data_IF_596499815916
#
_entry.id   IF_596499815916
#
_cell.length_a   1.000
_cell.length_b   1.000
_cell.length_c   1.000
_cell.angle_alpha   90.00
_cell.angle_beta   90.00
_cell.angle_gamma   90.00
#
_symmetry.space_group_name_H-M   'P 1'
#
loop_
_entity.id
_entity.type
_entity.pdbx_description
1 polymer ?
#
# COMPACT_ATOMS: atom_id res chain seq x y z
N UNK A 1 -0.08 30.92 -24.57
CA UNK A 1 -0.80 29.66 -23.84
C UNK A 1 -1.77 29.95 -22.94
N UNK A 2 -2.58 29.89 -22.91
CA UNK A 2 -3.98 30.03 -22.11
C UNK A 2 -3.79 29.69 -20.86
N UNK A 3 -4.57 30.09 -19.34
CA UNK A 3 -3.63 29.31 -17.92
C UNK A 3 -5.66 28.50 -17.54
N UNK A 4 -5.79 27.11 -17.70
CA UNK A 4 -6.42 26.48 -17.39
C UNK A 4 -7.59 26.63 -15.83
N UNK A 5 -6.91 27.63 -15.10
CA UNK A 5 -7.47 27.83 -14.03
C UNK A 5 -8.27 28.96 -14.05
N UNK A 6 -8.58 29.63 -14.60
CA UNK A 6 -9.35 31.13 -15.08
C UNK A 6 -10.58 31.12 -15.91
N UNK A 7 -11.77 32.31 -14.63
CA UNK A 7 -13.05 32.10 -15.22
C UNK A 7 -13.19 33.80 -16.37
N UNK A 8 -13.15 33.57 -16.98
CA UNK A 8 -12.83 34.39 -18.64
C UNK A 8 -13.81 35.75 -18.15
N UNK A 9 -13.71 36.69 -18.29
CA UNK A 9 -14.17 38.14 -18.56
C UNK A 9 -13.19 38.95 -19.26
N UNK A 10 -13.60 39.71 -20.40
CA UNK A 10 -12.79 40.39 -21.05
C UNK A 10 -11.75 41.42 -20.38
N UNK A 11 -11.93 41.39 -19.00
CA UNK A 11 -11.51 42.52 -18.64
C UNK A 11 -9.59 41.81 -17.69
N UNK A 12 -9.97 40.72 -17.96
CA UNK A 12 -8.37 39.88 -18.12
C UNK A 12 -7.30 39.48 -18.51
N UNK A 13 -7.79 40.07 -20.34
CA UNK A 13 -6.70 39.94 -21.47
C UNK A 13 -4.94 39.89 -21.06
N UNK A 14 -4.63 41.05 -19.85
CA UNK A 14 -2.99 41.27 -19.87
C UNK A 14 -3.01 40.91 -18.23
N UNK A 15 -3.79 40.21 -17.23
CA UNK A 15 -3.30 39.75 -16.00
C UNK A 15 -3.06 38.07 -16.04
N UNK A 16 -2.93 37.55 -17.03
CA UNK A 16 -2.34 36.15 -17.00
C UNK A 16 -1.11 36.52 -17.63
N UNK A 17 0.24 36.24 -16.45
CA UNK A 17 1.36 35.90 -16.97
C UNK A 17 1.66 34.20 -16.12
N UNK A 18 3.00 33.52 -17.06
CA UNK A 18 3.03 32.79 -15.87
C UNK A 18 4.54 33.08 -15.60
N UNK A 19 4.40 32.54 -13.75
CA UNK A 19 5.39 33.09 -13.53
C UNK A 19 6.17 31.73 -13.53
N UNK A 20 6.22 31.17 -14.37
CA UNK A 20 7.50 29.50 -14.64
C UNK A 20 8.19 30.53 -16.44
N UNK A 21 9.37 29.76 -16.05
CA UNK A 21 10.39 30.21 -17.05
C UNK A 21 9.65 29.23 -18.31
N UNK A 22 9.83 29.41 -19.15
CA UNK A 22 8.83 28.38 -20.61
C UNK A 22 9.82 27.37 -20.67
N UNK A 23 11.02 27.10 -20.60
CA UNK A 23 12.14 26.20 -20.27
C UNK A 23 11.42 25.25 -19.30
N UNK A 24 11.03 25.70 -18.62
CA UNK A 24 10.25 24.54 -17.41
C UNK A 24 8.93 24.03 -18.16
N UNK A 25 8.46 25.10 -18.33
CA UNK A 25 6.74 24.01 -18.84
C UNK A 25 7.01 22.81 -20.09
N UNK A 26 6.31 21.79 -19.90
CA UNK A 26 6.31 21.05 -21.09
C UNK A 26 4.61 20.75 -21.32
N UNK A 27 4.35 21.01 -22.33
CA UNK A 27 2.62 21.14 -22.78
C UNK A 27 2.57 20.34 -23.49
N UNK A 28 3.35 19.32 -23.97
CA UNK A 28 2.96 17.96 -25.11
C UNK A 28 2.53 16.52 -24.65
N UNK A 29 2.20 15.87 -25.42
CA UNK A 29 2.58 14.32 -24.99
C UNK A 29 4.13 13.99 -25.18
N UNK A 30 4.67 13.10 -24.58
CA UNK A 30 6.16 12.76 -24.26
C UNK A 30 5.87 11.46 -23.85
N UNK A 31 6.64 9.83 -25.06
CA UNK A 31 6.70 8.84 -25.18
C UNK A 31 8.21 8.85 -23.87
N UNK A 32 7.93 8.57 -22.43
CA UNK A 32 9.40 8.10 -21.87
C UNK A 32 10.20 7.17 -22.16
N UNK A 33 9.22 5.67 -22.55
CA UNK A 33 9.59 4.57 -22.90
C UNK A 33 8.19 3.81 -23.49
N UNK A 34 8.27 2.46 -23.97
CA UNK A 34 7.01 1.61 -23.81
C UNK A 34 6.33 1.59 -23.40
N UNK A 35 6.53 1.50 -21.80
CA UNK A 35 5.41 1.67 -20.92
C UNK A 35 5.20 2.81 -20.26
N UNK A 36 5.24 4.15 -20.96
CA UNK A 36 5.03 4.82 -20.04
C UNK A 36 5.07 6.51 -21.00
N UNK A 37 4.19 7.36 -20.29
CA UNK A 37 3.60 8.50 -21.06
C UNK A 37 3.41 9.34 -20.09
N UNK A 38 4.21 11.00 -20.50
CA UNK A 38 3.93 11.66 -20.04
C UNK A 38 2.98 12.65 -21.32
N UNK A 39 1.24 13.19 -20.13
CA UNK A 39 -0.03 13.67 -21.00
C UNK A 39 0.00 15.27 -20.39
N UNK A 40 1.31 15.85 -21.41
CA UNK A 40 1.36 17.34 -21.19
C UNK A 40 0.57 18.05 -21.74
N UNK A 41 -0.21 17.50 -22.90
CA UNK A 41 -0.86 18.38 -23.81
C UNK A 41 -2.39 17.83 -23.33
N UNK A 42 -3.00 17.92 -21.75
CA UNK A 42 -4.48 17.20 -21.46
C UNK A 42 -4.12 18.51 -19.99
N UNK A 43 -5.08 19.56 -19.97
CA UNK A 43 -5.46 20.59 -19.05
C UNK A 43 -6.31 20.03 -18.14
N UNK A 44 -6.12 19.87 -17.30
CA UNK A 44 -7.19 19.88 -15.66
C UNK A 44 -7.32 20.90 -15.03
N UNK A 45 -8.50 21.14 -14.27
CA UNK A 45 -8.85 22.26 -13.55
C UNK A 45 -8.29 21.82 -12.15
N UNK A 46 -7.31 22.53 -11.58
CA UNK A 46 -6.70 22.30 -10.42
C UNK A 46 -7.92 22.04 -8.92
N UNK A 47 -9.31 22.37 -9.27
CA UNK A 47 -10.10 22.04 -8.31
C UNK A 47 -11.08 20.69 -8.96
N UNK A 48 -11.03 19.83 -10.03
CA UNK A 48 -10.92 18.57 -9.87
C UNK A 48 -10.99 17.78 -9.20
N UNK A 49 -12.32 17.48 -8.54
CA UNK A 49 -12.03 16.52 -7.56
C UNK A 49 -11.56 14.76 -7.55
N UNK A 50 -11.48 14.69 -8.71
CA UNK A 50 -11.13 13.25 -9.33
C UNK A 50 -10.11 13.92 -10.78
N UNK A 51 -9.08 14.08 -10.83
CA UNK A 51 -8.16 14.29 -11.87
C UNK A 51 -7.94 13.32 -12.78
N UNK A 52 -7.55 12.58 -12.32
CA UNK A 52 -7.51 10.72 -13.18
C UNK A 52 -8.82 10.36 -14.00
N UNK A 53 -9.82 10.66 -13.51
CA UNK A 53 -11.60 10.29 -13.66
C UNK A 53 -11.26 10.05 -15.38
N UNK A 54 -11.71 9.32 -16.09
CA UNK A 54 -12.22 9.13 -17.43
C UNK A 54 -10.80 8.99 -18.59
N UNK A 55 -9.66 8.77 -18.00
CA UNK A 55 -8.45 8.45 -18.52
C UNK A 55 -7.75 7.34 -18.51
N UNK A 56 -9.05 6.11 -18.29
CA UNK A 56 -8.37 4.87 -17.88
C UNK A 56 -7.99 3.92 -19.08
N UNK A 57 -8.90 4.22 -20.34
CA UNK A 57 -8.47 4.51 -21.73
C UNK A 57 -7.39 5.10 -22.36
N UNK A 58 -7.52 6.51 -22.38
CA UNK A 58 -6.61 7.28 -23.32
C UNK A 58 -5.18 7.03 -23.64
N UNK A 59 -4.23 6.01 -22.19
CA UNK A 59 -3.16 5.69 -22.39
C UNK A 59 -2.96 3.90 -23.03
N UNK A 60 -3.76 3.97 -23.85
CA UNK A 60 -4.27 2.29 -23.95
C UNK A 60 -3.31 1.51 -22.76
N UNK A 61 -2.56 0.71 -23.53
CA UNK A 61 -1.58 -0.36 -22.43
C UNK A 61 -0.47 0.60 -21.13
N UNK A 62 -0.33 1.65 -22.08
CA UNK A 62 1.13 2.80 -21.53
C UNK A 62 0.28 3.36 -19.94
N UNK A 63 0.92 3.44 -18.96
CA UNK A 63 1.23 3.86 -17.55
C UNK A 63 1.42 5.47 -18.12
N UNK A 64 0.44 6.56 -17.49
CA UNK A 64 0.22 8.09 -17.58
C UNK A 64 0.62 8.66 -16.64
N UNK A 65 1.46 9.58 -16.56
CA UNK A 65 1.90 10.90 -16.35
C UNK A 65 0.94 12.21 -15.98
N UNK A 66 0.17 13.17 -15.58
CA UNK A 66 -0.80 13.84 -15.93
C UNK A 66 -0.95 14.86 -15.05
N UNK A 67 -0.32 16.16 -15.31
CA UNK A 67 -0.02 17.49 -14.70
C UNK A 67 -1.69 17.73 -13.84
N UNK A 68 -1.46 17.87 -12.90
CA UNK A 68 -2.21 18.39 -11.71
C UNK A 68 -1.90 18.85 -10.54
N UNK A 69 -2.06 19.43 -9.06
CA UNK A 69 -2.04 19.50 -7.66
C UNK A 69 -2.38 18.87 -6.90
N UNK A 70 -2.91 17.80 -6.76
CA UNK A 70 -3.21 17.02 -6.22
C UNK A 70 -2.60 15.75 -6.45
N UNK A 71 -2.01 15.28 -5.15
CA UNK A 71 -1.03 13.97 -5.30
C UNK A 71 -2.27 12.59 -5.42
N UNK A 72 -2.09 11.99 -6.69
CA UNK A 72 -3.33 10.70 -7.29
C UNK A 72 -2.68 10.27 -7.91
N UNK A 73 -2.88 8.48 -7.18
CA UNK A 73 -2.53 7.06 -8.24
C UNK A 73 -3.82 6.18 -8.77
N UNK A 74 -4.10 5.79 -9.72
CA UNK A 74 -4.43 4.63 -9.46
C UNK A 74 -4.07 3.41 -10.24
N UNK A 75 -4.07 2.19 -10.43
CA UNK A 75 -3.36 1.36 -10.78
C UNK A 75 -4.71 0.33 -11.44
N UNK A 76 -5.09 0.66 -12.92
CA UNK A 76 -5.75 -0.14 -13.85
C UNK A 76 -5.44 -1.29 -14.46
N UNK A 77 -6.67 -2.63 -13.84
CA UNK A 77 -6.45 -4.19 -14.47
C UNK A 77 -5.99 -3.96 -15.83
N UNK A 78 -5.25 -4.64 -16.59
CA UNK A 78 -4.48 -5.27 -17.62
C UNK A 78 -4.87 -6.39 -17.83
N UNK A 79 -5.36 -7.21 -19.46
CA UNK A 79 -5.10 -8.28 -19.38
C UNK A 79 -4.21 -9.51 -18.87
N UNK A 80 -4.43 -10.15 -18.40
CA UNK A 80 -3.75 -11.64 -17.99
C UNK A 80 -2.41 -11.68 -18.78
N UNK A 81 -0.98 -11.62 -17.57
CA UNK A 81 0.15 -11.82 -18.28
C UNK A 81 0.67 -10.83 -18.79
N UNK A 82 -0.06 -9.26 -18.47
CA UNK A 82 0.30 -8.18 -19.21
C UNK A 82 0.74 -6.92 -17.47
N UNK A 83 1.63 -6.05 -17.60
CA UNK A 83 1.84 -5.38 -16.41
C UNK A 83 0.78 -4.45 -16.24
N UNK A 84 0.21 -4.48 -15.50
CA UNK A 84 -0.75 -3.51 -14.88
C UNK A 84 -0.46 -2.18 -15.43
N UNK A 85 -1.24 -1.02 -15.84
CA UNK A 85 -0.56 0.16 -16.06
C UNK A 85 -1.02 1.08 -15.01
N UNK A 86 -0.17 2.29 -14.18
CA UNK A 86 -0.57 3.27 -13.38
C UNK A 86 -0.89 4.99 -14.12
N UNK A 87 -1.85 5.12 -13.48
CA UNK A 87 -1.95 6.36 -13.52
C UNK A 87 -2.00 7.46 -13.06
N UNK A 88 -1.19 8.48 -13.02
CA UNK A 88 -0.96 9.28 -11.89
C UNK A 88 -0.38 10.65 -12.21
N UNK A 89 -0.41 11.66 -11.32
CA UNK A 89 -0.15 13.18 -11.32
C UNK A 89 0.67 12.94 -10.03
N UNK A 90 2.11 14.41 -10.57
CA UNK A 90 1.72 15.30 -10.21
C UNK A 90 2.60 15.94 -11.34
N UNK A 91 2.50 15.93 -12.88
CA UNK A 91 3.45 16.01 -13.78
C UNK A 91 3.52 17.78 -13.49
N UNK A 92 2.71 18.71 -12.78
CA UNK A 92 3.54 20.01 -12.57
C UNK A 92 3.42 20.06 -10.71
N UNK A 93 4.27 20.68 -11.00
CA UNK A 93 4.82 21.35 -9.27
C UNK A 93 4.54 22.80 -9.51
N UNK A 94 3.41 23.47 -8.26
CA UNK A 94 2.92 24.50 -8.68
C UNK A 94 3.14 25.24 -7.16
N UNK A 95 2.81 26.66 -7.02
CA UNK A 95 2.31 27.19 -5.63
C UNK A 95 0.72 26.82 -5.44
N UNK A 96 0.52 26.82 -4.26
CA UNK A 96 -0.99 27.34 -3.89
C UNK A 96 -1.58 28.65 -5.04
N UNK A 97 -2.65 28.27 -5.56
CA UNK A 97 -3.27 29.40 -6.05
C UNK A 97 -4.80 29.57 -6.25
N UNK A 98 -5.57 29.40 -5.24
CA UNK A 98 -7.10 29.11 -5.20
C UNK A 98 -7.95 30.56 -5.14
N UNK A 99 -9.35 30.49 -5.18
CA UNK A 99 -10.51 31.24 -4.53
C UNK A 99 -10.81 30.99 -3.39
N UNK A 100 -11.69 31.88 -2.98
CA UNK A 100 -12.42 31.55 -1.55
C UNK A 100 -13.97 30.81 -1.70
N UNK A 101 -14.06 30.07 -2.76
CA UNK A 101 -14.97 29.34 -3.04
C UNK A 101 -14.69 28.11 -2.68
N UNK A 102 -15.81 27.10 -2.29
CA UNK A 102 -15.68 26.02 -1.52
C UNK A 102 -14.93 24.95 -3.20
N UNK A 103 -15.17 24.88 -4.03
CA UNK A 103 -14.27 24.51 -4.67
C UNK A 103 -12.38 24.53 -4.90
N UNK A 104 -12.49 26.20 -4.65
CA UNK A 104 -11.14 26.86 -4.34
C UNK A 104 -10.84 26.54 -2.98
N UNK A 105 -11.37 26.14 -1.79
CA UNK A 105 -10.76 25.50 -0.42
C UNK A 105 -10.74 24.08 -0.91
N UNK A 106 -12.08 23.31 -1.65
CA UNK A 106 -10.66 21.59 -1.49
C UNK A 106 -9.96 21.73 -2.35
N UNK A 107 -9.45 22.52 -3.32
CA UNK A 107 -7.91 22.90 -4.05
C UNK A 107 -7.34 22.96 -3.40
N UNK A 108 -7.34 24.07 -3.13
CA UNK A 108 -6.37 24.13 -1.43
C UNK A 108 -5.46 23.53 -0.67
N UNK A 109 -6.33 22.84 0.02
CA UNK A 109 -6.52 21.98 1.17
C UNK A 109 -5.97 20.44 0.52
N UNK A 110 -6.05 19.79 -0.47
CA UNK A 110 -5.60 18.97 -0.87
C UNK A 110 -4.17 19.08 -1.89
N UNK A 111 -4.09 20.26 -1.81
CA UNK A 111 -2.79 20.72 -2.87
C UNK A 111 -1.42 20.12 -2.24
N UNK A 112 -0.93 19.49 -2.75
CA UNK A 112 0.48 18.78 -2.76
C UNK A 112 1.59 19.64 -3.51
N UNK A 113 2.56 20.31 -3.01
CA UNK A 113 3.66 20.30 -3.65
C UNK A 113 4.68 19.43 -3.80
N UNK A 114 4.88 18.76 -4.84
CA UNK A 114 5.42 17.92 -5.33
C UNK A 114 5.73 17.24 -6.68
N UNK A 115 6.33 15.84 -7.05
CA UNK A 115 6.54 15.50 -8.20
C UNK A 115 6.16 14.76 -8.78
N UNK A 116 7.08 13.85 -9.43
CA UNK A 116 7.29 12.31 -9.89
C UNK A 116 8.69 12.19 -10.32
N UNK A 117 9.44 11.10 -9.90
CA UNK A 117 11.17 10.93 -10.41
C UNK A 117 10.29 9.65 -10.65
N UNK A 118 10.95 10.24 -12.32
CA UNK A 118 10.70 8.82 -13.19
C UNK A 118 12.17 8.00 -13.55
N UNK A 119 12.43 6.73 -13.60
CA UNK A 119 14.05 6.14 -13.84
C UNK A 119 13.85 5.49 -14.79
N UNK A 120 14.55 5.44 -15.48
CA UNK A 120 14.17 4.79 -17.39
C UNK A 120 15.31 3.53 -17.23
N UNK A 121 15.11 2.57 -17.07
CA UNK A 121 15.89 1.20 -16.85
C UNK A 121 16.27 1.21 -18.54
N UNK A 122 15.27 0.88 -18.90
CA UNK A 122 15.34 0.38 -20.43
C UNK A 122 14.44 1.07 -21.20
N UNK A 123 13.82 0.12 -22.24
CA UNK A 123 12.97 0.53 -23.74
C UNK A 123 11.45 0.37 -22.82
N UNK A 124 11.43 -0.93 -21.63
CA UNK A 124 10.07 -1.15 -21.31
C UNK A 124 9.80 -0.93 -19.33
N UNK A 125 11.29 -0.86 -19.13
CA UNK A 125 11.12 -1.22 -17.44
C UNK A 125 11.26 0.76 -16.86
N UNK A 126 10.78 1.15 -16.17
CA UNK A 126 10.54 2.07 -15.40
C UNK A 126 10.24 1.98 -13.91
N UNK A 127 10.90 2.66 -12.79
CA UNK A 127 10.58 3.18 -11.93
C UNK A 127 10.12 4.72 -11.76
N UNK A 128 9.25 4.81 -10.84
CA UNK A 128 8.21 5.54 -10.30
C UNK A 128 7.62 6.29 -9.15
N UNK A 129 8.35 7.47 -8.41
CA UNK A 129 8.76 7.99 -6.86
C UNK A 129 7.80 9.02 -6.86
N UNK A 130 6.74 9.07 -6.33
CA UNK A 130 6.16 10.53 -5.57
C UNK A 130 7.14 11.10 -4.93
N UNK A 131 7.39 12.60 -5.23
CA UNK A 131 8.60 12.99 -3.87
C UNK A 131 7.00 14.49 -3.41
N UNK A 132 7.14 14.54 -1.80
CA UNK A 132 6.22 15.75 -1.40
C UNK A 132 6.77 16.73 -0.44
N UNK A 133 6.59 17.39 -1.00
CA UNK A 133 7.24 18.38 -0.25
C UNK A 133 6.87 18.85 1.22
N UNK A 134 7.50 18.93 2.34
CA UNK A 134 7.55 19.31 3.60
C UNK A 134 6.53 20.81 3.13
N UNK A 135 5.60 21.00 3.91
CA UNK A 135 4.88 22.51 3.38
C UNK A 135 5.97 23.69 4.53
N UNK A 136 6.31 23.54 5.04
CA UNK A 136 7.06 24.45 6.27
C UNK A 136 7.74 24.86 4.82
N UNK A 137 8.56 23.99 4.89
CA UNK A 137 10.29 24.69 3.91
C UNK A 137 10.44 24.17 2.25
N UNK A 138 9.57 23.46 2.06
CA UNK A 138 9.60 22.89 0.38
C UNK A 138 10.83 21.69 0.56
N UNK A 139 11.49 21.58 1.37
CA UNK A 139 12.47 20.33 1.59
C UNK A 139 11.73 18.84 1.46
N UNK A 140 11.80 18.13 0.55
CA UNK A 140 11.71 16.69 0.51
C UNK A 140 12.42 15.19 0.47
N UNK A 141 12.30 14.00 1.17
CA UNK A 141 12.91 13.12 1.41
C UNK A 141 13.05 12.13 -0.47
N UNK A 142 14.11 11.76 -1.01
CA UNK A 142 14.53 10.59 -1.69
C UNK A 142 15.10 10.08 -1.51
N UNK A 143 14.36 8.56 -1.04
CA UNK A 143 15.44 7.66 -0.18
C UNK A 143 15.95 7.71 0.92
N UNK A 144 17.47 7.48 0.51
CA UNK A 144 18.51 7.87 1.77
C UNK A 144 19.11 9.42 1.60
N UNK A 145 18.52 10.32 0.69
CA UNK A 145 18.54 11.95 0.52
C UNK A 145 17.72 12.86 1.20
N UNK A 146 17.76 14.07 1.55
CA UNK A 146 17.22 14.95 1.89
C UNK A 146 17.50 16.22 1.24
N UNK A 147 16.57 16.80 0.46
CA UNK A 147 16.44 18.29 -0.54
C UNK A 147 16.00 19.34 0.32
N UNK A 148 16.93 20.25 0.42
CA UNK A 148 16.42 21.67 1.16
C UNK A 148 16.13 22.90 -0.26
N UNK A 149 15.37 23.65 -0.08
CA UNK A 149 15.76 24.97 -1.25
C UNK A 149 16.47 25.43 -1.47
N UNK A 150 17.45 25.55 -0.65
CA UNK A 150 18.91 26.08 -0.43
C UNK A 150 19.94 25.46 -1.77
N UNK A 151 19.44 24.44 -2.34
CA UNK A 151 20.21 23.25 -2.38
C UNK A 151 20.99 22.65 -1.65
N UNK A 152 21.14 22.49 -0.93
CA UNK A 152 21.88 21.80 0.41
C UNK A 152 21.15 20.12 -0.08
N UNK A 153 22.08 19.07 0.01
CA UNK A 153 21.79 17.61 0.20
C UNK A 153 22.28 17.03 0.69
N UNK A 154 21.21 16.69 1.85
CA UNK A 154 22.02 15.71 3.08
C UNK A 154 21.26 14.60 3.39
N UNK A 155 22.14 13.98 4.09
CA UNK A 155 21.61 12.34 4.52
C UNK A 155 19.71 12.27 5.33
N UNK A 156 19.18 11.04 4.66
CA UNK A 156 17.75 11.62 4.74
C UNK A 156 17.85 11.04 6.58
N UNK A 157 16.96 11.96 7.11
CA UNK A 157 16.77 11.18 8.71
C UNK A 157 16.51 9.41 8.50
N UNK A 158 15.93 8.89 9.52
CA UNK A 158 15.82 7.91 9.60
C UNK A 158 14.02 7.30 9.05
N UNK A 159 13.78 6.48 8.29
CA UNK A 159 12.03 6.62 8.43
C UNK A 159 11.68 6.18 9.48
N UNK A 160 10.44 6.53 9.63
CA UNK A 160 9.18 6.23 10.56
C UNK A 160 8.87 4.96 10.54
N UNK A 161 8.63 4.37 9.40
CA UNK A 161 8.41 3.13 8.99
C UNK A 161 8.27 2.91 7.60
N UNK A 162 7.96 1.29 7.59
CA UNK A 162 7.52 0.38 6.03
C UNK A 162 6.16 0.01 6.94
N UNK A 163 5.30 0.44 6.01
CA UNK A 163 3.98 -1.04 5.93
C UNK A 163 4.48 -1.94 4.83
N UNK A 164 4.48 -2.57 4.77
CA UNK A 164 4.89 -3.50 3.79
C UNK A 164 3.78 -4.03 3.45
N UNK A 165 3.52 -4.45 1.65
CA UNK A 165 2.40 -4.68 0.95
C UNK A 165 1.57 -6.06 1.73
N UNK A 166 0.73 -6.55 1.58
CA UNK A 166 -0.13 -7.94 1.96
C UNK A 166 1.18 -8.85 2.04
N UNK A 167 1.30 -9.51 2.99
CA UNK A 167 2.29 -10.33 2.91
C UNK A 167 2.93 -11.81 2.46
N UNK A 168 1.80 -12.39 2.70
CA UNK A 168 1.60 -14.21 2.46
C UNK A 168 2.30 -14.87 2.28
N UNK A 169 3.03 -15.07 3.78
CA UNK A 169 4.14 -15.24 3.79
C UNK A 169 4.75 -16.84 2.27
N UNK A 170 3.34 -17.59 2.57
CA UNK A 170 3.60 -18.72 1.93
C UNK A 170 3.74 -18.69 0.28
N UNK A 171 2.98 -17.42 -0.48
CA UNK A 171 3.10 -17.08 -1.38
C UNK A 171 3.75 -15.50 -1.96
N UNK A 172 4.97 -15.33 -0.48
CA UNK A 172 5.56 -14.09 -1.63
C UNK A 172 6.43 -14.36 -2.23
N UNK A 173 7.27 -13.65 -3.32
CA UNK A 173 8.07 -13.18 -4.23
C UNK A 173 8.94 -13.38 -3.59
N UNK A 174 10.55 -14.24 -3.74
CA UNK A 174 11.56 -14.18 -3.65
C UNK A 174 12.38 -13.12 -3.77
N UNK A 175 12.07 -12.92 -5.07
CA UNK A 175 12.66 -11.51 -5.52
C UNK A 175 12.46 -10.44 -4.74
N UNK A 176 11.18 -10.19 -4.49
CA UNK A 176 10.97 -9.07 -3.72
C UNK A 176 11.37 -9.39 -2.41
N UNK A 177 11.26 -10.16 -1.65
CA UNK A 177 11.68 -10.40 -0.51
C UNK A 177 13.27 -10.15 -0.38
N UNK A 178 14.07 -10.75 -1.00
CA UNK A 178 15.28 -10.23 -1.41
C UNK A 178 15.65 -8.44 -1.51
N UNK A 179 15.09 -7.80 -2.73
CA UNK A 179 15.39 -6.81 -2.49
C UNK A 179 14.69 -5.79 -1.46
N UNK A 180 13.71 -6.19 -0.26
CA UNK A 180 13.12 -5.41 0.65
C UNK A 180 13.85 -5.61 1.97
N UNK A 181 14.82 -6.80 2.10
CA UNK A 181 15.37 -6.83 3.05
C UNK A 181 16.41 -7.65 3.06
N UNK A 182 17.87 -7.99 1.83
CA UNK A 182 19.22 -7.99 1.63
C UNK A 182 19.88 -6.31 2.43
N UNK A 183 21.11 -6.59 1.98
CA UNK A 183 21.76 -5.35 2.39
C UNK A 183 21.60 -4.56 0.79
N UNK A 184 21.49 -3.34 1.48
CA UNK A 184 21.61 -2.25 0.13
C UNK A 184 19.59 -2.58 -0.54
N UNK A 185 18.89 -3.51 0.23
CA UNK A 185 17.82 -3.73 -0.20
C UNK A 185 16.30 -2.41 0.39
N UNK A 186 15.85 -2.10 0.24
CA UNK A 186 14.78 -1.12 1.32
C UNK A 186 14.73 -1.07 1.82
N UNK A 187 14.20 -2.12 3.09
CA UNK A 187 14.48 -1.86 4.75
C UNK A 187 16.14 -1.18 5.25
N UNK A 188 17.21 -1.78 4.66
CA UNK A 188 18.61 -1.23 4.90
C UNK A 188 18.84 0.42 4.31
N UNK A 189 18.28 1.02 2.93
CA UNK A 189 18.17 2.08 2.48
C UNK A 189 17.65 3.14 3.22
N UNK A 190 16.12 2.75 3.66
CA UNK A 190 15.73 3.79 4.59
C UNK A 190 15.39 3.24 5.77
N UNK A 191 15.82 2.31 6.24
CA UNK A 191 16.55 2.53 7.78
C UNK A 191 15.87 2.98 9.04
N UNK A 192 13.73 2.05 8.82
CA UNK A 192 13.04 2.25 9.45
C UNK A 192 12.96 2.29 10.87
N UNK A 193 12.11 2.90 11.86
CA UNK A 193 12.26 2.92 13.24
C UNK A 193 11.24 1.39 13.18
N UNK A 194 9.95 1.66 12.20
CA UNK A 194 8.94 0.65 12.98
C UNK A 194 8.81 0.06 11.21
N UNK A 195 8.13 -1.67 11.79
CA UNK A 195 8.24 -2.25 10.59
C UNK A 195 6.03 -2.99 10.82
N UNK A 196 5.48 -2.38 9.80
CA UNK A 196 4.06 -3.30 9.62
C UNK A 196 3.68 -3.77 9.02
N UNK A 197 3.25 -5.01 9.60
CA UNK A 197 2.81 -6.30 8.83
C UNK A 197 1.17 -6.41 8.41
N UNK A 198 0.79 -6.32 7.23
CA UNK A 198 -0.50 -6.79 6.73
C UNK A 198 -0.54 -7.94 5.79
N UNK A 199 -1.61 -8.72 6.06
CA UNK A 199 -1.90 -10.50 5.90
C UNK A 199 -0.69 -11.16 6.08
N UNK A 200 0.17 -11.30 6.81
CA UNK A 200 1.47 -11.97 7.06
C UNK A 200 1.24 -13.69 7.40
N UNK A 201 -0.05 -14.26 7.80
CA UNK A 201 -0.70 -15.44 7.57
C UNK A 201 -1.35 -15.26 6.39
N UNK A 202 -1.12 -16.59 5.61
CA UNK A 202 -2.20 -16.52 4.24
C UNK A 202 -3.63 -17.21 4.73
N UNK A 203 -3.25 -18.26 5.95
CA UNK A 203 -4.70 -18.84 6.23
C UNK A 203 -4.93 -20.24 5.02
N UNK A 204 -4.16 -20.60 4.51
CA UNK A 204 -3.97 -21.17 3.34
C UNK A 204 -4.61 -22.70 3.57
N UNK A 205 -4.18 -23.33 4.41
CA UNK A 205 -4.72 -24.23 4.87
C UNK A 205 -6.34 -24.46 4.85
N UNK A 206 -6.89 -23.56 5.80
CA UNK A 206 -8.34 -23.47 5.86
C UNK A 206 -8.93 -22.71 4.82
N UNK A 207 -8.27 -21.97 3.73
CA UNK A 207 -9.35 -20.90 3.32
C UNK A 207 -10.62 -21.21 2.58
N UNK A 208 -11.42 -20.14 3.35
CA UNK A 208 -13.08 -20.43 2.73
C UNK A 208 -13.76 -20.69 1.75
N UNK A 209 -12.87 -20.27 0.69
CA UNK A 209 -12.98 -19.99 -1.10
C UNK A 209 -12.64 -21.53 -1.21
N UNK A 210 -11.86 -22.64 -0.72
CA UNK A 210 -11.65 -23.55 -1.41
C UNK A 210 -12.51 -24.38 -0.78
N UNK A 211 -13.25 -24.51 0.11
CA UNK A 211 -14.66 -25.36 0.63
C UNK A 211 -15.26 -25.88 -0.39
N UNK A 212 -15.43 -27.38 -0.66
CA UNK A 212 -15.90 -27.85 -1.36
C UNK A 212 -15.25 -28.30 -2.33
N UNK A 213 -14.10 -27.87 -2.42
CA UNK A 213 -13.04 -28.23 -3.62
C UNK A 213 -12.14 -29.81 -3.24
N UNK A 214 -12.68 -30.64 -3.91
CA UNK A 214 -11.88 -32.63 -3.44
C UNK A 214 -10.33 -31.82 -3.84
N UNK A 215 -10.25 -31.35 -5.38
CA UNK A 215 -8.59 -31.36 -6.01
C UNK A 215 -7.76 -30.32 -5.05
N UNK A 216 -8.27 -29.09 -4.87
CA UNK A 216 -7.41 -27.85 -4.07
C UNK A 216 -6.93 -28.45 -3.00
N UNK A 217 -8.02 -29.81 -2.04
CA UNK A 217 -7.86 -30.20 -0.47
C UNK A 217 -6.70 -30.98 -1.34
N UNK A 218 -6.36 -32.06 -2.10
CA UNK A 218 -5.74 -33.00 -2.45
C UNK A 218 -4.59 -32.23 -3.19
N UNK A 219 -4.28 -31.45 -3.22
CA UNK A 219 -3.07 -30.65 -3.96
C UNK A 219 -2.62 -29.85 -2.57
N UNK A 220 -3.03 -29.64 -1.61
CA UNK A 220 -2.85 -28.70 -0.24
C UNK A 220 -2.24 -30.19 0.54
N UNK A 221 -2.68 -31.40 0.44
CA UNK A 221 -1.96 -32.50 0.93
C UNK A 221 -0.99 -32.98 0.64
N UNK A 222 -0.92 -32.87 -1.10
CA UNK A 222 0.36 -32.90 -1.18
C UNK A 222 1.54 -32.24 -1.47
N UNK A 223 1.23 -31.06 -1.32
CA UNK A 223 1.91 -30.13 -0.92
C UNK A 223 2.40 -29.80 0.49
N UNK A 224 2.10 -30.25 1.37
CA UNK A 224 2.07 -30.84 2.95
C UNK A 224 1.55 -28.86 3.22
N UNK A 225 0.63 -28.27 2.76
CA UNK A 225 0.02 -27.03 2.57
C UNK A 225 -1.15 -27.11 3.79
N UNK A 226 -1.37 -28.10 4.25
CA UNK A 226 -2.81 -28.63 4.65
C UNK A 226 -3.03 -28.72 6.41
N UNK A 227 -1.35 -28.76 7.08
CA UNK A 227 -1.32 -28.41 8.02
C UNK A 227 -1.23 -26.95 8.48
N UNK A 228 -2.63 -26.49 9.62
CA UNK A 228 -2.17 -25.29 10.15
C UNK A 228 -1.49 -24.60 11.30
N UNK A 229 -0.69 -25.58 11.86
CA UNK A 229 0.10 -25.13 12.40
C UNK A 229 1.66 -24.95 11.96
N UNK A 230 1.66 -25.71 10.88
CA UNK A 230 3.24 -25.19 9.88
C UNK A 230 2.91 -23.90 9.52
N UNK A 231 1.75 -23.63 9.20
CA UNK A 231 1.51 -22.15 8.20
C UNK A 231 1.62 -21.14 9.31
N UNK A 232 1.18 -21.23 10.62
CA UNK A 232 1.38 -20.27 11.71
C UNK A 232 2.81 -20.16 11.99
N UNK A 233 3.35 -21.47 12.18
CA UNK A 233 5.11 -21.33 12.22
C UNK A 233 5.63 -20.38 11.68
N UNK A 234 5.79 -20.82 10.07
CA UNK A 234 6.47 -20.27 8.86
C UNK A 234 5.74 -18.74 8.64
N UNK A 235 4.56 -18.42 9.02
CA UNK A 235 4.53 -16.85 8.65
C UNK A 235 5.05 -16.09 10.50
N UNK A 236 5.21 -16.67 11.45
CA UNK A 236 5.58 -16.05 12.71
C UNK A 236 7.08 -16.21 12.92
N UNK A 237 7.96 -17.25 12.41
CA UNK A 237 9.49 -17.26 11.61
C UNK A 237 9.81 -16.27 10.75
N UNK A 238 9.09 -16.35 9.95
CA UNK A 238 9.53 -15.06 8.84
C UNK A 238 9.50 -13.60 9.45
N UNK A 239 8.28 -13.13 10.52
CA UNK A 239 8.35 -11.76 10.81
C UNK A 239 9.50 -11.91 11.82
N UNK A 240 10.01 -13.09 12.82
CA UNK A 240 11.25 -12.54 13.39
C UNK A 240 12.38 -12.29 12.61
N UNK A 241 12.78 -13.38 11.86
CA UNK A 241 13.83 -13.23 10.99
C UNK A 241 14.11 -11.93 10.18
N UNK A 242 13.19 -11.46 9.38
CA UNK A 242 13.31 -9.74 9.30
C UNK A 242 12.46 -8.84 10.24
N UNK A 243 12.22 -9.16 11.18
CA UNK A 243 11.72 -8.14 11.97
C UNK A 243 13.04 -7.55 13.22
N UNK A 244 14.07 -8.18 12.81
CA UNK A 244 15.36 -8.33 13.58
C UNK A 244 15.15 -6.67 14.22
N UNK A 245 15.66 -6.31 14.92
CA UNK A 245 16.33 -5.11 15.92
C UNK A 245 15.25 -4.36 15.21
N UNK A 246 14.23 -4.32 15.21
CA UNK A 246 12.69 -3.31 15.04
C UNK A 246 11.51 -3.07 15.46
N UNK A 247 10.77 -2.55 16.18
CA UNK A 247 9.72 -2.45 16.14
C UNK A 247 8.96 -3.16 15.29
N UNK A 248 7.72 -4.07 15.45
CA UNK A 248 7.12 -4.52 14.29
C UNK A 248 5.25 -4.61 14.99
N UNK A 249 4.69 -4.08 14.41
CA UNK A 249 3.18 -3.94 14.41
C UNK A 249 2.97 -5.16 13.41
N UNK A 250 1.44 -6.38 14.11
CA UNK A 250 1.30 -7.27 12.65
C UNK A 250 -0.44 -6.69 13.43
N UNK A 251 -1.16 -6.48 11.86
CA UNK A 251 -2.59 -5.81 11.61
C UNK A 251 -3.13 -6.82 11.41
N UNK A 252 -4.38 -7.01 12.19
CA UNK A 252 -5.16 -7.85 11.91
C UNK A 252 -6.14 -7.39 10.56
N UNK A 253 -5.81 -8.90 9.94
CA UNK A 253 -6.09 -8.81 8.76
C UNK A 253 -7.47 -9.85 8.24
N UNK A 254 -7.72 -9.82 7.45
CA UNK A 254 -8.81 -10.97 6.76
C UNK A 254 -8.03 -12.07 6.82
N UNK A 255 -6.82 -12.40 6.29
CA UNK A 255 -6.87 -13.88 6.13
C UNK A 255 -5.83 -14.32 7.69
N UNK A 256 -5.69 -13.54 8.25
CA UNK A 256 -5.59 -13.48 10.35
C UNK A 256 -6.82 -14.30 11.04
N UNK A 257 -7.85 -13.22 10.32
CA UNK A 257 -9.44 -14.33 10.76
C UNK A 257 -10.14 -15.35 10.19
N UNK A 258 -9.67 -15.85 8.78
CA UNK A 258 -9.71 -16.75 8.49
C UNK A 258 -9.19 -17.89 9.64
N UNK A 259 -8.26 -17.97 10.55
CA UNK A 259 -8.16 -18.72 11.15
C UNK A 259 -8.60 -19.02 12.37
N UNK A 260 -9.33 -17.77 12.63
CA UNK A 260 -10.92 -17.71 13.93
C UNK A 260 -12.13 -19.00 12.99
N UNK A 261 -12.16 -18.37 11.95
CA UNK A 261 -12.98 -19.39 11.42
C UNK A 261 -12.78 -20.28 11.08
N UNK A 262 -11.71 -20.72 10.97
CA UNK A 262 -11.24 -22.34 10.97
C UNK A 262 -11.67 -22.86 12.22
N UNK A 263 -11.22 -22.17 13.09
CA UNK A 263 -11.43 -23.01 14.23
C UNK A 263 -13.25 -23.07 14.77
N UNK A 264 -13.61 -21.73 14.00
CA UNK A 264 -14.96 -22.13 14.54
C UNK A 264 -15.92 -23.10 13.66
N UNK A 265 -15.75 -23.46 12.19
CA UNK A 265 -15.86 -23.91 11.28
C UNK A 265 -16.24 -25.40 11.34
N UNK A 266 -14.35 -26.12 11.33
CA UNK A 266 -14.17 -27.14 11.10
C UNK A 266 -14.33 -28.31 12.17
N UNK A 267 -14.92 -29.49 11.73
CA UNK A 267 -14.81 -30.27 12.89
C UNK A 267 -13.71 -31.08 12.89
N UNK A 268 -12.96 -31.28 14.01
CA UNK A 268 -11.47 -31.64 14.14
C UNK A 268 -11.63 -33.36 14.04
N UNK A 269 -12.50 -33.78 15.07
CA UNK A 269 -12.72 -35.01 14.91
C UNK A 269 -12.53 -35.88 12.89
N UNK A 270 -13.16 -35.25 11.93
CA UNK A 270 -12.92 -35.31 10.66
C UNK A 270 -11.49 -35.03 9.97
N UNK A 271 -11.09 -34.57 10.71
CA UNK A 271 -9.45 -34.82 10.05
C UNK A 271 -8.63 -35.78 10.44
N UNK A 272 -7.45 -36.20 9.94
CA UNK A 272 -6.40 -36.91 9.65
C UNK A 272 -5.27 -36.78 10.42
N UNK A 273 -4.79 -35.50 10.28
CA UNK A 273 -3.41 -35.33 10.89
C UNK A 273 -3.47 -34.78 12.12
N UNK A 274 -2.92 -35.77 12.78
CA UNK A 274 -2.63 -35.79 14.02
C UNK A 274 -2.58 -33.86 14.84
N UNK A 275 -1.28 -33.16 13.66
CA UNK A 275 -0.95 -31.84 14.11
C UNK A 275 -2.06 -31.29 14.13
N UNK A 276 -3.13 -31.10 12.94
CA UNK A 276 -4.24 -30.08 13.16
C UNK A 276 -4.82 -30.21 14.18
N UNK A 277 -4.99 -31.73 14.73
CA UNK A 277 -6.21 -31.87 15.61
C UNK A 277 -5.57 -31.58 17.05
N UNK A 278 -4.03 -31.25 17.44
CA UNK A 278 -3.03 -30.83 18.56
C UNK A 278 -3.88 -29.17 18.49
N UNK A 279 -3.30 -29.10 17.11
CA UNK A 279 -3.60 -27.53 17.10
C UNK A 279 -4.44 -26.83 17.09
N UNK A 280 -5.61 -27.25 16.58
CA UNK A 280 -6.64 -27.11 17.00
C UNK A 280 -7.45 -26.73 18.08
N UNK A 281 -7.42 -28.11 19.17
CA UNK A 281 -7.72 -28.20 20.01
C UNK A 281 -7.25 -27.27 21.54
N UNK A 282 -5.96 -26.82 21.31
CA UNK A 282 -5.26 -25.76 21.78
C UNK A 282 -5.90 -24.79 21.57
N UNK A 283 -5.77 -24.31 20.03
CA UNK A 283 -6.05 -22.64 20.07
C UNK A 283 -7.54 -22.87 20.73
N UNK A 284 -8.58 -23.59 20.52
CA UNK A 284 -10.03 -23.51 20.40
C UNK A 284 -10.21 -23.56 22.23
N UNK A 285 -9.33 -24.28 23.04
CA UNK A 285 -9.31 -23.99 24.37
C UNK A 285 -8.74 -22.59 24.54
N UNK A 286 -8.14 -21.94 24.44
CA UNK A 286 -7.57 -20.63 24.71
C UNK A 286 -8.72 -19.78 24.28
N UNK A 287 -9.33 -20.12 23.27
CA UNK A 287 -10.18 -19.03 22.49
C UNK A 287 -11.86 -19.15 23.48
N UNK A 288 -11.80 -20.25 23.85
CA UNK A 288 -13.21 -20.74 24.43
C UNK A 288 -12.79 -20.12 26.23
N UNK A 289 -11.37 -20.32 26.79
CA UNK A 289 -11.26 -19.75 28.41
C UNK A 289 -11.15 -18.14 28.30
N UNK A 290 -11.01 -17.72 26.93
CA UNK A 290 -10.99 -16.37 26.68
C UNK A 290 -12.07 -15.20 26.69
N UNK A 291 -13.42 -16.21 26.43
CA UNK A 291 -14.52 -15.81 26.20
C UNK A 291 -15.26 -15.37 27.40
N UNK A 292 -15.70 -14.14 27.12
CA UNK A 292 -16.30 -13.54 27.79
C UNK A 292 -17.62 -12.12 27.33
N UNK A 293 -18.49 -12.17 28.04
CA UNK A 293 -19.33 -10.83 28.14
C UNK A 293 -18.14 -9.50 28.15
N UNK A 294 -18.61 -8.41 27.53
CA UNK A 294 -18.61 -7.31 27.77
C UNK A 294 -19.39 -6.40 27.82
N UNK A 295 -19.59 -5.35 28.30
CA UNK A 295 -20.85 -4.35 28.09
C UNK A 295 -21.74 -4.13 26.90
N UNK A 296 -21.09 -4.38 25.74
CA UNK A 296 -21.41 -4.27 24.62
C UNK A 296 -21.43 -5.74 23.36
N UNK A 297 -21.02 -6.57 23.97
CA UNK A 297 -21.15 -7.85 23.56
C UNK A 297 -20.21 -9.30 23.91
N UNK A 298 -20.18 -10.08 23.40
CA UNK A 298 -19.51 -11.19 23.42
C UNK A 298 -17.96 -10.72 22.79
N UNK A 299 -16.89 -11.40 23.62
CA UNK A 299 -15.39 -10.76 23.38
C UNK A 299 -14.07 -11.77 23.60
N UNK A 300 -13.32 -12.31 22.40
CA UNK A 300 -12.72 -13.09 22.37
C UNK A 300 -11.38 -13.10 21.94
N UNK A 301 -10.36 -13.97 22.36
CA UNK A 301 -9.06 -13.83 21.77
C UNK A 301 -8.59 -13.94 20.55
N UNK A 302 -8.35 -12.81 19.50
CA UNK A 302 -7.51 -13.21 18.39
C UNK A 302 -6.85 -14.04 18.29
N UNK A 303 -6.60 -15.47 17.43
CA UNK A 303 -5.80 -16.66 17.86
C UNK A 303 -4.12 -16.86 17.03
N UNK A 304 -4.32 -15.86 15.98
CA UNK A 304 -3.30 -15.76 15.04
C UNK A 304 -2.56 -14.75 16.26
N UNK A 305 -2.88 -13.64 16.66
CA UNK A 305 -2.25 -13.21 17.98
C UNK A 305 -1.48 -13.36 18.99
N UNK A 306 -2.50 -14.46 19.37
CA UNK A 306 -2.25 -15.49 20.37
C UNK A 306 -0.36 -16.20 19.80
N UNK A 307 -0.90 -16.59 19.00
CA UNK A 307 0.16 -17.76 18.81
C UNK A 307 1.87 -16.61 18.46
N UNK A 308 1.60 -15.43 17.85
CA UNK A 308 2.86 -14.59 17.92
C UNK A 308 2.90 -14.33 19.12
N UNK A 309 2.25 -14.23 20.20
CA UNK A 309 2.79 -14.04 22.00
C UNK A 309 3.27 -14.96 22.24
N UNK A 310 2.91 -15.95 21.84
CA UNK A 310 3.39 -17.41 22.59
C UNK A 310 5.06 -17.95 21.89
N UNK A 311 5.29 -17.85 20.70
CA UNK A 311 6.01 -17.79 19.74
C UNK A 311 7.48 -17.20 19.58
N UNK A 312 6.82 -15.66 19.84
CA UNK A 312 7.97 -14.86 20.12
C UNK A 312 8.60 -14.71 21.25
N UNK A 313 10.10 -14.29 20.72
CA UNK A 313 11.09 -14.64 21.66
C UNK A 313 10.89 -13.72 22.81
N UNK A 314 11.38 -13.27 23.82
CA UNK A 314 11.54 -12.43 25.14
C UNK A 314 12.60 -10.94 24.10
N UNK A 315 13.29 -11.64 23.00
CA UNK A 315 13.77 -9.71 22.65
C UNK A 315 12.93 -9.37 21.24
N UNK A 316 12.35 -10.02 20.66
CA UNK A 316 11.44 -9.62 19.89
C UNK A 316 10.71 -8.53 20.26
N UNK A 317 10.45 -7.17 19.58
CA UNK A 317 9.51 -6.09 19.68
C UNK A 317 8.50 -6.44 18.57
N UNK A 318 7.85 -7.26 19.01
CA UNK A 318 6.58 -7.94 18.23
C UNK A 318 5.25 -7.55 19.03
N UNK A 319 4.67 -6.51 18.35
CA UNK A 319 2.95 -6.17 18.94
C UNK A 319 1.81 -7.00 17.99
N UNK A 320 1.16 -7.75 17.80
CA UNK A 320 -0.16 -8.10 17.45
C UNK A 320 -1.05 -7.06 18.07
N UNK A 321 -1.54 -6.03 17.30
CA UNK A 321 -2.64 -4.95 16.98
C UNK A 321 -4.01 -5.99 17.63
N UNK A 322 -4.93 -5.69 18.32
CA UNK A 322 -6.14 -6.11 18.34
C UNK A 322 -6.73 -5.61 17.18
N UNK A 323 -8.53 -6.38 16.63
CA UNK A 323 -9.35 -5.57 16.06
C UNK A 323 -9.65 -4.25 16.37
N UNK A 324 -9.75 -2.96 15.81
CA UNK A 324 -10.46 -2.15 16.07
C UNK A 324 -9.47 -0.63 16.87
N UNK A 325 -8.21 -1.37 16.98
CA UNK A 325 -7.09 -0.63 17.68
C UNK A 325 -6.70 0.24 16.39
N UNK A 326 -6.05 1.17 16.53
CA UNK A 326 -5.80 2.05 16.25
C UNK A 326 -4.05 2.55 16.09
N UNK A 327 -3.31 2.35 15.28
CA UNK A 327 -1.70 2.43 15.11
C UNK A 327 -2.12 4.06 14.59
N UNK A 328 -1.36 5.06 15.13
CA UNK A 328 -0.97 6.06 14.80
C UNK A 328 0.59 6.40 14.75
N UNK A 329 1.23 6.46 13.72
CA UNK A 329 2.44 6.95 12.86
C UNK A 329 2.69 7.82 12.99
N UNK A 330 3.36 9.16 13.83
CA UNK A 330 3.15 10.32 13.31
C UNK A 330 1.55 10.81 13.36
N UNK A 331 0.87 11.21 12.12
CA UNK A 331 -0.13 11.80 11.63
C UNK A 331 -1.03 11.22 11.10
N UNK A 332 -0.42 9.62 10.88
CA UNK A 332 -0.99 8.50 9.61
C UNK A 332 -1.80 7.51 10.40
N UNK A 333 -2.85 7.03 9.88
CA UNK A 333 -3.22 5.88 10.62
C UNK A 333 -2.84 4.87 10.20
N UNK A 334 -2.25 3.54 10.45
CA UNK A 334 -1.93 2.04 10.36
C UNK A 334 -2.47 1.08 10.24
N UNK A 335 -3.39 1.11 11.28
CA UNK A 335 -3.59 -0.10 12.00
C UNK A 335 -4.89 -0.81 10.92
N UNK A 336 -5.37 -0.36 9.95
CA UNK A 336 -6.47 -0.41 9.06
C UNK A 336 -5.80 -1.46 7.95
N UNK A 337 -5.89 -2.60 7.78
CA UNK A 337 -5.91 -3.79 6.67
C UNK A 337 -6.54 -3.09 5.82
N UNK A 338 -7.78 -2.78 6.00
CA UNK A 338 -8.64 -2.31 4.36
C UNK A 338 -9.95 -2.78 3.89
N UNK A 339 -9.75 -4.43 5.00
CA UNK A 339 -10.97 -5.19 4.15
C UNK A 339 -12.47 -4.64 4.63
N UNK A 340 -12.57 -3.84 5.84
CA UNK A 340 -14.23 -3.64 6.52
C UNK A 340 -13.35 -2.07 6.31
N UNK A 341 -14.13 -1.32 5.99
CA UNK A 341 -14.12 0.12 5.81
C UNK A 341 -14.90 0.76 6.51
N UNK A 342 -15.61 2.30 6.65
CA UNK A 342 -16.23 2.97 7.59
C UNK A 342 -17.67 2.28 7.66
N UNK A 343 -17.96 1.93 8.92
CA UNK A 343 -19.82 1.39 9.13
C UNK A 343 -19.57 0.18 8.75
N UNK A 344 -18.79 -0.66 8.48
CA UNK A 344 -18.45 -1.97 8.39
C UNK A 344 -19.04 -2.17 6.93
N UNK A 345 -18.80 -1.64 5.85
CA UNK A 345 -18.84 -1.84 4.88
C UNK A 345 -17.70 -2.18 3.74
N UNK A 346 -17.43 -2.94 2.93
CA UNK A 346 -16.09 -3.02 2.03
C UNK A 346 -15.08 -1.99 1.86
N UNK A 347 -13.79 -1.61 2.29
CA UNK A 347 -13.05 -1.05 2.72
C UNK A 347 -12.62 -0.51 0.85
N UNK A 348 -12.15 0.94 0.70
CA UNK A 348 -12.21 1.30 -0.39
C UNK A 348 -11.09 2.35 -0.61
N UNK A 349 -10.28 2.66 -1.67
CA UNK A 349 -9.26 3.87 -1.24
C UNK A 349 -10.65 5.48 -0.81
N UNK A 350 -11.39 5.00 -1.64
CA UNK A 350 -12.45 6.24 -1.65
C UNK A 350 -12.80 6.34 -0.44
N UNK A 351 -13.63 5.51 0.05
CA UNK A 351 -13.86 6.06 1.51
C UNK A 351 -13.77 6.25 2.64
N UNK A 352 -12.25 5.41 2.80
CA UNK A 352 -11.02 5.78 3.89
C UNK A 352 -10.81 7.16 3.69
N UNK A 353 -10.44 7.43 2.30
CA UNK A 353 -9.84 8.89 1.63
C UNK A 353 -10.39 9.80 2.60
N UNK A 354 -12.20 10.00 2.88
CA UNK A 354 -13.10 10.37 3.51
C UNK A 354 -13.22 11.10 4.84
N UNK A 355 -12.35 9.70 5.72
CA UNK A 355 -13.07 9.74 7.23
C UNK A 355 -12.31 10.82 7.70
N UNK A 356 -10.92 11.63 6.82
CA UNK A 356 -10.17 12.80 8.03
C UNK A 356 -9.18 12.56 8.68
N UNK A 357 -8.38 11.58 8.71
CA UNK A 357 -7.20 11.29 9.19
C UNK A 357 -6.54 10.80 7.52
N UNK A 358 -4.74 11.08 7.78
CA UNK A 358 -4.36 10.20 6.49
C UNK A 358 -4.09 9.15 7.15
N UNK A 359 -4.08 7.97 6.19
CA UNK A 359 -3.97 6.44 6.43
C UNK A 359 -3.16 5.78 5.74
N UNK A 360 -2.61 4.44 5.84
CA UNK A 360 -2.20 3.24 4.55
C UNK A 360 -2.80 2.21 5.36
N UNK A 361 -3.23 1.62 4.03
CA UNK A 361 -3.75 0.39 4.24
C UNK A 361 -3.30 -0.73 2.87
N UNK A 362 -3.37 -2.16 3.40
CA UNK A 362 -3.05 -3.06 2.28
C UNK A 362 -4.47 -3.52 1.63
N UNK A 363 -4.72 -5.15 1.83
CA UNK A 363 -6.24 -5.51 0.83
C UNK A 363 -6.23 -5.21 -0.21
N UNK A 364 -5.77 -4.62 -0.61
CA UNK A 364 -6.41 -4.41 -2.56
C UNK A 364 -4.90 -4.85 -2.88
N UNK A 365 -3.89 -5.60 -3.03
CA UNK A 365 -2.69 -5.86 -3.61
C UNK A 365 -2.45 -4.84 -5.13
N UNK A 366 -2.78 -3.90 -4.91
CA UNK A 366 -2.59 -3.01 -5.98
C UNK A 366 -2.70 -1.39 -5.16
N UNK A 367 -1.79 -0.94 -5.55
CA UNK A 367 -0.49 0.62 -5.00
C UNK A 367 -2.60 1.55 -5.51
N UNK A 368 -2.33 2.59 -4.41
CA UNK A 368 -3.03 3.68 -4.95
C UNK A 368 -2.97 4.51 -4.27
N UNK A 369 -3.51 5.67 -4.77
CA UNK A 369 -3.42 7.05 -4.07
C UNK A 369 -4.86 8.22 -4.20
N UNK A 370 -5.19 8.19 -3.30
CA UNK A 370 -6.68 9.06 -3.03
C UNK A 370 -6.22 10.21 -1.66
N UNK A 371 -5.76 11.42 -2.08
CA UNK A 371 -5.84 12.52 -1.53
C UNK A 371 -5.01 12.04 0.18
N UNK A 372 -5.43 11.76 1.11
CA UNK A 372 -4.55 11.28 2.34
C UNK A 372 -4.44 9.80 2.73
N UNK A 373 -4.79 8.86 1.70
CA UNK A 373 -4.89 7.51 2.12
C UNK A 373 -3.90 7.07 0.74
N UNK A 374 -2.83 6.55 1.08
CA UNK A 374 -2.06 5.22 -0.03
C UNK A 374 -2.24 3.93 0.88
N UNK A 375 -2.61 3.19 -0.31
CA UNK A 375 -2.59 1.80 -0.25
C UNK A 375 -1.15 0.74 -1.11
N UNK A 376 -0.34 -0.01 -0.24
CA UNK A 376 -0.02 -0.94 -0.60
C UNK A 376 -0.23 -1.59 -1.63
N UNK A 377 0.59 -2.47 -2.37
CA UNK A 377 0.09 -3.65 -3.02
C UNK A 377 0.22 -5.69 -2.15
N UNK A 378 1.27 -6.04 -2.53
CA UNK A 378 1.22 -7.25 -2.15
C UNK A 378 2.80 -7.56 -2.13
N UNK A 379 3.27 -8.76 -1.26
CA UNK A 379 4.43 -8.92 -1.50
C UNK A 379 4.39 -10.40 -2.33
N UNK A 380 3.55 -10.78 -2.74
CA UNK A 380 3.45 -12.20 -3.38
C UNK A 380 3.82 -12.32 -4.70
N UNK A 381 4.04 -13.52 -5.32
CA UNK A 381 3.63 -13.76 -6.84
C UNK A 381 2.12 -13.38 -7.45
N UNK A 382 2.58 -12.55 -8.70
CA UNK A 382 1.27 -12.07 -8.81
C UNK A 382 0.26 -12.11 -9.56
N UNK A 383 0.50 -14.19 -10.05
CA UNK A 383 -0.28 -14.55 -10.05
C UNK A 383 -0.71 -16.19 -9.64
N UNK A 384 -1.57 -15.61 -8.41
CA UNK A 384 -1.79 -16.37 -7.41
C UNK A 384 -3.12 -17.45 -7.88
N UNK A 385 -3.19 -18.19 -7.79
CA UNK A 385 -4.56 -19.25 -8.69
C UNK A 385 -5.94 -18.54 -8.06
N UNK A 386 -6.10 -17.39 -7.24
CA UNK A 386 -7.60 -16.79 -6.98
C UNK A 386 -7.44 -15.63 -7.53
N UNK A 387 -6.64 -15.11 -8.24
CA UNK A 387 -6.36 -13.89 -9.37
C UNK A 387 -7.20 -14.81 -10.73
N UNK A 388 -8.66 -14.13 -10.99
CA UNK A 388 -9.19 -14.48 -12.16
C UNK A 388 -9.86 -13.22 -12.63
N UNK A 389 -9.70 -13.06 -14.21
CA UNK A 389 -9.39 -12.01 -14.64
C UNK A 389 -9.08 -11.11 -14.91
N UNK A 390 -8.85 -10.19 -15.95
CA UNK A 390 -7.93 -8.64 -15.71
C UNK A 390 -7.51 -8.35 -14.26
N UNK A 391 -6.51 -8.36 -14.37
CA UNK A 391 -5.74 -8.01 -12.72
C UNK A 391 -4.68 -6.77 -12.85
N UNK A 392 -4.72 -6.64 -11.82
CA UNK A 392 -3.98 -4.68 -11.23
C UNK A 392 -3.03 -4.95 -9.73
N UNK A 393 -3.03 -6.45 -10.33
CA UNK A 393 -1.53 -6.30 -8.34
C UNK A 393 -0.52 -6.25 -9.38
N UNK A 394 0.53 -5.30 -7.76
CA UNK A 394 1.34 -5.29 -7.96
C UNK A 394 2.51 -5.23 -6.82
N UNK A 395 3.75 -5.76 -6.75
CA UNK A 395 4.56 -5.58 -5.89
C UNK A 395 4.99 -4.44 -5.15
N UNK A 396 4.10 -3.56 -4.04
CA UNK A 396 4.22 -2.42 -3.64
C UNK A 396 4.34 -2.08 -2.08
N UNK A 397 5.20 -1.37 -1.65
CA UNK A 397 5.13 -1.44 -0.34
C UNK A 397 5.15 -0.08 -0.04
N UNK A 398 4.61 0.68 0.81
CA UNK A 398 4.13 2.32 1.66
C UNK A 398 5.60 2.38 2.83
N UNK A 399 6.26 3.17 2.76
CA UNK A 399 7.29 4.02 3.71
C UNK A 399 6.63 5.45 4.73
N UNK A 400 6.57 6.08 5.57
CA UNK A 400 6.81 6.98 6.47
C UNK A 400 8.03 7.73 6.51
N UNK A 401 7.99 8.49 5.45
CA UNK A 401 9.72 9.71 5.58
C UNK A 401 10.09 9.96 6.69
N UNK A 402 11.44 10.69 7.60
CA UNK A 402 11.12 11.68 8.06
C UNK A 402 10.72 12.44 8.42
N UNK A 403 10.20 13.15 7.46
CA UNK A 403 9.51 14.55 7.43
C UNK A 403 8.09 14.16 7.33
N UNK A 404 7.56 12.76 7.53
CA UNK A 404 6.04 12.25 7.87
C UNK A 404 5.48 12.80 6.42
N UNK A 405 6.02 11.95 5.34
CA UNK A 405 5.40 12.07 3.59
C UNK A 405 5.55 10.48 3.71
N UNK A 406 5.09 10.40 2.87
CA UNK A 406 4.52 8.86 2.60
C UNK A 406 5.01 8.70 0.97
N UNK A 407 5.23 7.26 0.95
CA UNK A 407 6.17 6.77 -0.63
C UNK A 407 5.65 5.37 -0.14
N UNK A 408 5.28 5.35 -2.09
CA UNK A 408 4.74 3.83 -2.46
C UNK A 408 6.32 3.74 -3.14
N UNK A 409 6.54 2.26 -2.93
CA UNK A 409 7.76 2.01 -3.74
C UNK A 409 7.34 0.44 -4.32
N UNK A 410 7.28 0.66 -5.67
CA UNK A 410 7.09 -0.75 -6.16
C UNK A 410 7.59 -1.30 -6.97
N UNK A 411 8.00 -2.74 -6.76
CA UNK A 411 8.73 -3.89 -7.15
C UNK A 411 8.29 -3.88 -8.62
N UNK A 412 9.40 -3.68 -9.70
CA UNK A 412 9.68 -4.17 -10.58
C UNK A 412 10.98 -5.22 -11.10
N UNK A 413 10.06 -6.35 -11.70
CA UNK A 413 11.33 -7.71 -11.99
C UNK A 413 12.61 -7.60 -10.68
N UNK A 414 11.91 -7.15 -9.52
CA UNK A 414 12.82 -7.61 -8.08
C UNK A 414 13.37 -6.47 -7.30
N UNK A 415 13.08 -5.46 -8.72
CA UNK A 415 13.68 -4.22 -8.22
C UNK A 415 12.78 -2.82 -7.68
N UNK A 416 13.05 -2.18 -6.85
CA UNK A 416 12.23 -0.80 -6.57
C UNK A 416 12.85 0.20 -6.73
N UNK A 417 14.64 0.46 -7.46
CA UNK A 417 14.59 1.44 -8.14
C UNK A 417 16.09 1.04 -9.18
N UNK A 418 16.00 2.03 -10.06
CA UNK A 418 17.46 1.56 -10.88
C UNK A 418 18.50 1.48 -10.50
#
# INVERSE_FOLDING_TARGET
>A
MQNPTSRWTDSQKNAEYWLVPDELLYNQRKKLNDNLVLIGDVKIRPTAHDPLSGFESITHSESGIFAHTKLRLTTIPTPHKRAPKVLTTTGAITVPNYTDSKAGKKGEFHHVQGGVIVEIVNNKIFHLHHINCRKRDGAFIWLDKAYYPDGTVERAPAYEAIVFGDVHRRFVDPDVVDATFRKGGLVDVLNPRVLVWHDLLDSYFGNPHHVGNPFIKLAKHRANYHVAQDEVIEAIEFLREHGLSRKNYVVPSNHDDMLSRWIIREDWKRDVATENIEFYLETALVMAQSAHMTDIGADYIAPFGYWINQLKSKTDDITPLKLKQSLMLMDIECGYHGHQGPGGARGTIKNFGAIGVKLITGHGHSEAIWNGHYRGGTMTRLDAEYVFGPNAWLNTHVSIDGFGKRHLHTFVEGDFWA
#
